data_IF_385925686190
#
_entry.id   IF_385925686190
#
_cell.length_a   1.000
_cell.length_b   1.000
_cell.length_c   1.000
_cell.angle_alpha   90.00
_cell.angle_beta   90.00
_cell.angle_gamma   90.00
#
_symmetry.space_group_name_H-M   'P 1'
#
loop_
_entity.id
_entity.type
_entity.pdbx_description
1 polymer ?
#
# COMPACT_ATOMS: atom_id res chain seq x y z
N UNK A 1 16.47 11.68 -5.01
CA UNK A 1 14.98 11.34 -5.37
C UNK A 1 14.07 12.28 -4.04
N UNK A 2 12.91 12.73 -5.24
CA UNK A 2 12.26 13.33 -4.00
C UNK A 2 11.09 12.91 -3.42
N UNK A 3 10.69 12.87 -2.02
CA UNK A 3 10.17 12.48 -1.35
C UNK A 3 8.81 12.55 -1.39
N UNK A 4 7.91 11.42 -1.68
CA UNK A 4 6.34 11.84 -1.61
C UNK A 4 5.37 11.57 -0.44
N UNK A 5 4.78 12.65 -0.19
CA UNK A 5 4.21 13.31 1.62
C UNK A 5 3.26 12.28 1.19
N UNK A 6 2.36 10.90 0.44
CA UNK A 6 1.44 10.60 0.57
C UNK A 6 1.86 9.35 0.98
N UNK A 7 0.75 8.06 1.71
CA UNK A 7 0.96 6.54 2.24
C UNK A 7 0.62 6.22 0.98
N UNK A 8 0.96 4.63 0.43
CA UNK A 8 1.11 3.78 -0.43
C UNK A 8 0.13 2.56 0.70
N UNK A 9 -1.07 2.66 -0.02
CA UNK A 9 -1.65 1.36 0.55
C UNK A 9 -2.66 -0.07 -0.23
N UNK A 10 -1.60 -0.68 0.06
CA UNK A 10 -1.61 -1.86 -0.82
C UNK A 10 -2.43 -3.21 0.14
N UNK A 11 -4.08 -3.38 -0.61
CA UNK A 11 -4.98 -4.43 0.00
C UNK A 11 -4.78 -6.03 -0.98
N UNK A 12 -4.30 -7.07 -0.30
CA UNK A 12 -3.46 -8.02 -1.22
C UNK A 12 -3.89 -9.51 -0.62
N UNK A 13 -4.53 -10.24 -1.35
CA UNK A 13 -5.33 -11.55 -0.97
C UNK A 13 -4.55 -12.55 -2.07
N UNK A 14 -4.09 -13.58 -1.68
CA UNK A 14 -2.89 -14.84 -2.54
C UNK A 14 -2.34 -13.89 -3.68
N UNK A 15 -1.14 -12.73 -2.90
CA UNK A 15 -0.18 -12.65 -3.99
C UNK A 15 0.37 -13.24 -4.60
N UNK A 16 1.28 -13.18 -5.90
CA UNK A 16 2.69 -13.58 -6.12
C UNK A 16 3.48 -12.53 -6.04
N UNK A 17 4.61 -12.82 -7.00
CA UNK A 17 5.77 -12.27 -7.00
C UNK A 17 5.97 -10.25 -7.11
N UNK A 18 4.53 -9.87 -7.96
CA UNK A 18 4.20 -8.97 -8.60
C UNK A 18 3.95 -7.62 -7.30
N UNK A 19 3.83 -8.80 -6.07
CA UNK A 19 3.69 -7.67 -5.05
C UNK A 19 4.85 -7.24 -4.48
N UNK A 20 6.11 -7.72 -5.08
CA UNK A 20 6.96 -7.22 -4.41
C UNK A 20 7.57 -6.05 -5.42
N UNK A 21 7.52 -6.60 -6.75
CA UNK A 21 7.84 -5.48 -7.89
C UNK A 21 7.17 -4.56 -7.15
N UNK A 22 5.39 -4.01 -7.11
CA UNK A 22 4.57 -3.24 -7.29
C UNK A 22 5.03 -2.68 -6.07
N UNK A 23 6.07 -2.99 -5.21
CA UNK A 23 6.45 -2.05 -3.85
C UNK A 23 7.88 -1.86 -3.74
N UNK A 24 8.68 -2.24 -4.70
CA UNK A 24 9.56 -2.04 -5.21
C UNK A 24 9.65 -0.71 -6.05
N UNK A 25 8.59 -0.48 -7.00
CA UNK A 25 8.70 0.68 -7.78
C UNK A 25 7.70 2.14 -7.49
N UNK A 26 7.20 1.58 -6.29
CA UNK A 26 6.72 2.58 -5.42
C UNK A 26 7.63 3.43 -4.29
N UNK A 27 8.58 2.26 -3.87
CA UNK A 27 9.63 3.41 -3.59
C UNK A 27 10.55 3.48 -4.22
N UNK A 28 10.89 3.36 -5.59
CA UNK A 28 11.85 3.72 -6.58
C UNK A 28 10.97 5.46 -7.22
N UNK A 29 9.51 5.48 -7.05
CA UNK A 29 9.12 6.45 -7.26
C UNK A 29 8.83 7.60 -5.75
N UNK A 30 9.27 7.42 -4.76
CA UNK A 30 9.79 8.23 -3.29
C UNK A 30 8.86 8.14 -2.85
N UNK A 31 7.87 7.00 -2.50
CA UNK A 31 6.67 6.76 -1.61
C UNK A 31 7.43 6.08 -0.18
N UNK A 32 7.38 6.88 1.06
CA UNK A 32 8.32 6.51 1.89
C UNK A 32 7.38 5.27 2.59
N UNK A 33 6.52 5.88 3.01
CA UNK A 33 5.26 4.96 3.80
C UNK A 33 4.22 4.30 2.90
N UNK A 34 4.70 2.61 3.35
CA UNK A 34 3.56 1.79 2.67
C UNK A 34 3.09 1.17 3.50
N UNK A 35 1.28 0.80 3.30
CA UNK A 35 1.20 0.32 4.04
C UNK A 35 0.53 -1.17 3.23
N UNK A 36 0.85 -2.53 3.39
CA UNK A 36 0.41 -3.64 2.83
C UNK A 36 -0.83 -4.37 3.83
N UNK A 37 -1.93 -4.50 3.66
CA UNK A 37 -2.86 -5.13 4.37
C UNK A 37 -3.22 -6.70 3.60
N UNK A 38 -2.56 -8.12 4.07
CA UNK A 38 -2.75 -9.45 3.96
C UNK A 38 -4.02 -9.26 4.66
N UNK A 39 -4.58 -9.72 3.25
CA UNK A 39 -6.77 -10.37 3.53
C UNK A 39 -6.69 -11.09 3.77
N UNK A 40 -5.94 -12.15 4.72
CA UNK A 40 -6.31 -13.33 5.08
C UNK A 40 -5.62 -14.73 4.02
N UNK A 41 -4.55 -14.06 3.01
CA UNK A 41 -4.20 -14.76 2.34
C UNK A 41 -3.81 -16.42 2.97
N UNK A 42 -3.34 -17.46 1.95
CA UNK A 42 -2.97 -18.76 2.34
C UNK A 42 -1.78 -18.64 2.60
N UNK A 43 -1.76 -19.56 3.51
CA UNK A 43 0.10 -19.14 4.36
C UNK A 43 1.16 -19.60 2.91
N UNK A 44 0.80 -20.38 2.05
CA UNK A 44 1.77 -20.92 0.66
C UNK A 44 1.97 -18.96 0.73
N UNK A 45 1.33 -18.17 0.81
CA UNK A 45 1.98 -16.52 0.16
C UNK A 45 2.75 -15.66 1.03
N UNK A 46 2.91 -16.71 2.52
CA UNK A 46 3.71 -15.47 3.24
C UNK A 46 5.16 -15.44 2.82
N UNK A 47 5.67 -15.81 2.04
CA UNK A 47 7.35 -15.50 1.79
C UNK A 47 6.99 -14.19 0.83
N UNK A 48 5.83 -13.90 0.29
CA UNK A 48 5.67 -12.44 -0.30
C UNK A 48 5.50 -11.83 0.16
N UNK A 49 5.10 -12.33 1.46
CA UNK A 49 4.78 -10.89 2.78
C UNK A 49 6.09 -10.33 3.38
N UNK A 50 7.24 -11.68 3.45
CA UNK A 50 8.20 -11.64 4.19
C UNK A 50 9.16 -11.01 3.55
N UNK A 51 8.80 -10.77 2.16
CA UNK A 51 9.65 -10.42 1.24
C UNK A 51 10.03 -8.70 1.41
N UNK A 52 8.71 -8.09 1.92
CA UNK A 52 8.66 -6.75 2.03
C UNK A 52 9.09 -6.16 3.39
N UNK A 53 9.24 -6.39 4.17
CA UNK A 53 9.88 -6.20 5.37
C UNK A 53 11.12 -5.81 5.20
N UNK A 54 12.34 -5.95 4.58
CA UNK A 54 13.82 -5.56 4.00
C UNK A 54 13.00 -3.79 3.46
N UNK A 55 11.57 -3.58 2.79
CA UNK A 55 11.54 -2.59 1.58
C UNK A 55 10.78 -1.64 2.56
N UNK A 56 10.74 -2.09 4.28
CA UNK A 56 10.41 -1.27 4.61
C UNK A 56 8.56 -1.13 4.48
N UNK A 57 8.16 -1.59 4.30
CA UNK A 57 6.49 -2.19 4.50
C UNK A 57 6.11 -2.21 6.04
N UNK A 58 5.04 -1.67 6.37
CA UNK A 58 4.01 -2.04 7.33
C UNK A 58 2.94 -2.99 6.63
N UNK A 59 3.17 -4.22 7.21
CA UNK A 59 2.04 -5.13 6.36
C UNK A 59 1.23 -5.83 7.98
N UNK A 60 0.07 -5.72 7.38
CA UNK A 60 -0.88 -6.16 8.60
C UNK A 60 -1.64 -7.18 7.73
N UNK A 61 -1.62 -8.26 8.88
CA UNK A 61 -2.12 -9.36 8.59
C UNK A 61 -3.57 -9.96 9.08
N UNK A 62 -4.72 -9.61 7.88
CA UNK A 62 -5.75 -9.97 8.77
C UNK A 62 -6.29 -11.92 9.05
N UNK A 63 -7.01 -12.15 9.91
CA UNK A 63 -7.35 -14.03 10.05
C UNK A 63 -8.06 -14.54 9.06
N UNK A 64 -8.79 -13.64 8.65
CA UNK A 64 -10.03 -14.27 7.31
C UNK A 64 -9.78 -13.35 6.16
N UNK A 65 -10.60 -13.80 5.13
CA UNK A 65 -10.34 -12.93 3.79
C UNK A 65 -11.86 -12.25 4.52
N UNK A 66 -11.86 -10.79 4.40
CA UNK A 66 -12.75 -9.85 5.21
C UNK A 66 -13.50 -9.27 3.86
N UNK A 67 -12.83 -8.97 2.61
CA UNK A 67 -13.19 -8.24 1.11
C UNK A 67 -12.08 -7.19 1.19
N UNK A 68 -11.80 -6.75 0.00
CA UNK A 68 -11.08 -5.60 -0.55
C UNK A 68 -11.24 -4.29 0.62
N UNK A 69 -12.79 -3.87 0.54
CA UNK A 69 -13.38 -2.65 1.05
C UNK A 69 -13.06 -3.01 2.33
N UNK A 70 -13.13 -3.81 2.98
CA UNK A 70 -12.70 -3.99 4.64
C UNK A 70 -11.33 -4.04 4.80
N UNK A 71 -10.34 -4.52 3.97
CA UNK A 71 -9.00 -4.27 3.74
C UNK A 71 -8.44 -3.05 3.77
N UNK A 72 -9.35 -1.74 2.55
CA UNK A 72 -8.47 -0.89 2.85
C UNK A 72 -9.13 0.04 4.00
N UNK A 73 -10.28 -0.04 4.90
CA UNK A 73 -11.03 0.54 5.94
C UNK A 73 -9.61 -0.08 6.98
N UNK A 74 -9.13 -0.95 7.19
CA UNK A 74 -8.24 -1.31 8.29
C UNK A 74 -7.07 -0.40 7.82
N UNK A 75 -6.48 -0.19 6.53
CA UNK A 75 -5.36 0.08 6.21
C UNK A 75 -5.22 1.65 6.58
N UNK A 76 -6.92 2.41 6.09
CA UNK A 76 -6.63 3.60 6.45
C UNK A 76 -7.03 3.79 7.77
N UNK A 77 -7.44 3.36 8.66
CA UNK A 77 -7.39 3.17 9.97
C UNK A 77 -6.07 3.11 10.57
N UNK A 78 -5.32 2.27 10.01
CA UNK A 78 -3.99 2.38 10.92
C UNK A 78 -3.19 3.42 10.19
N UNK A 79 -3.52 3.98 9.48
CA UNK A 79 -2.34 5.08 8.52
C UNK A 79 -2.90 6.32 9.79
N UNK A 80 -4.11 6.32 9.80
CA UNK A 80 -4.13 7.33 10.68
C UNK A 80 -3.80 7.46 12.14
N UNK A 81 -3.15 6.08 12.68
CA UNK A 81 -2.89 5.65 14.11
C UNK A 81 -1.04 5.96 13.88
N UNK A 82 -0.67 6.08 12.83
CA UNK A 82 0.69 5.54 12.74
C UNK A 82 1.38 7.07 13.06
N UNK A 83 0.96 8.50 12.83
CA UNK A 83 1.16 10.07 13.19
C UNK A 83 2.20 9.99 12.54
N UNK A 84 2.26 9.57 10.91
CA UNK A 84 3.12 10.35 10.00
C UNK A 84 2.09 11.47 9.69
N UNK A 85 3.24 11.95 8.97
CA UNK A 85 3.01 13.85 8.51
C UNK A 85 2.03 13.18 7.03
N UNK A 86 2.26 12.68 6.55
CA UNK A 86 1.12 12.50 5.07
C UNK A 86 0.19 13.03 4.52
N UNK A 87 0.74 13.73 3.82
CA UNK A 87 -1.01 13.97 3.44
C UNK A 87 -2.64 13.27 3.48
N UNK A 88 -2.39 11.90 2.88
CA UNK A 88 -3.11 10.90 3.05
C UNK A 88 -2.95 9.92 1.97
N UNK A 89 -3.61 9.34 1.75
CA UNK A 89 -3.39 7.65 1.28
C UNK A 89 -4.04 7.43 -0.19
N UNK A 90 -3.07 6.69 -0.97
CA UNK A 90 -3.38 6.54 -2.37
C UNK A 90 -3.10 4.92 -2.55
N UNK A 91 -4.29 4.51 -3.10
CA UNK A 91 -4.58 2.69 -3.03
C UNK A 91 -4.28 2.40 -4.25
N UNK A 92 -3.24 1.55 -4.13
CA UNK A 92 -2.27 0.63 -5.21
C UNK A 92 -2.85 -0.45 -5.01
N UNK A 93 -3.64 -1.56 -6.51
CA UNK A 93 -3.20 -2.80 -6.38
C UNK A 93 -1.92 -3.61 -6.55
N UNK A 94 -1.33 -4.74 -6.21
CA UNK A 94 -0.38 -5.40 -6.02
C UNK A 94 -0.44 -6.54 -6.72
N UNK A 95 -0.92 -6.16 -8.15
CA UNK A 95 -0.83 -7.04 -8.90
C UNK A 95 0.21 -7.25 -10.20
N UNK A 96 0.79 -5.84 -9.95
CA UNK A 96 1.49 -5.18 -11.11
C UNK A 96 1.11 -4.10 -12.12
N UNK A 97 -0.18 -4.25 -12.32
CA UNK A 97 -0.97 -3.23 -13.52
C UNK A 97 -0.91 -1.61 -12.99
N UNK A 98 -0.54 -1.56 -11.89
CA UNK A 98 -0.07 0.02 -11.78
C UNK A 98 0.93 0.31 -11.26
N UNK A 99 1.67 1.36 -12.51
CA UNK A 99 2.75 1.52 -12.39
C UNK A 99 3.32 2.53 -11.07
N UNK A 100 4.97 2.81 -10.78
CA UNK A 100 4.96 4.04 -9.77
C UNK A 100 4.49 5.07 -10.46
N UNK A 101 4.29 5.72 -11.70
CA UNK A 101 4.07 6.80 -12.23
C UNK A 101 2.43 6.77 -11.86
N UNK A 102 1.51 5.87 -12.21
CA UNK A 102 0.24 6.23 -11.93
C UNK A 102 -0.16 6.31 -10.47
N UNK A 103 0.93 5.61 -9.29
CA UNK A 103 0.07 5.87 -7.88
C UNK A 103 0.74 7.83 -7.82
N UNK A 104 2.04 7.90 -8.51
CA UNK A 104 2.53 9.64 -8.37
C UNK A 104 1.24 10.47 -8.82
N UNK A 105 0.65 10.05 -9.78
CA UNK A 105 -0.25 11.26 -10.76
C UNK A 105 -1.31 11.05 -9.21
N UNK A 106 -1.91 9.91 -8.80
CA UNK A 106 -2.70 9.48 -7.61
C UNK A 106 -2.70 10.43 -6.34
N UNK A 107 -1.21 10.22 -6.10
CA UNK A 107 -0.28 11.42 -5.05
C UNK A 107 -0.63 13.10 -5.32
N UNK A 108 -0.18 13.38 -6.61
CA UNK A 108 -0.51 14.66 -6.73
C UNK A 108 -1.42 15.08 -6.75
N UNK A 109 -2.65 14.54 -6.81
CA UNK A 109 -3.90 14.30 -7.05
C UNK A 109 -4.43 14.72 -5.61
N UNK A 110 -4.30 13.87 -4.62
CA UNK A 110 -4.46 13.88 -2.92
C UNK A 110 -3.91 14.92 -2.47
N UNK A 111 -2.55 15.34 -2.80
CA UNK A 111 -2.11 16.51 -2.01
C UNK A 111 -2.97 17.84 -2.56
N UNK A 112 -3.39 18.17 -3.33
CA UNK A 112 -4.54 19.24 -4.19
C UNK A 112 -6.00 19.14 -2.88
N UNK A 113 -6.13 17.73 -2.44
CA UNK A 113 -7.11 17.52 -1.34
C UNK A 113 -7.07 16.65 -0.01
N UNK A 114 -5.83 17.55 0.53
CA UNK A 114 -5.39 16.80 1.87
C UNK A 114 -6.07 15.82 2.94
N UNK A 115 -5.81 15.01 3.04
CA UNK A 115 -6.47 13.94 4.23
C UNK A 115 -7.69 13.08 3.44
N UNK A 116 -7.71 13.50 2.60
CA UNK A 116 -8.47 12.22 1.70
C UNK A 116 -7.93 11.09 1.30
N UNK A 117 -8.59 10.02 0.84
CA UNK A 117 -8.39 8.96 0.19
C UNK A 117 -8.83 8.90 -1.53
N UNK A 118 -7.78 8.26 -2.05
CA UNK A 118 -7.94 8.45 -3.53
C UNK A 118 -7.84 7.13 -4.01
N UNK A 119 -8.53 6.61 -4.68
CA UNK A 119 -8.29 5.03 -5.19
C UNK A 119 -8.24 4.97 -6.53
N UNK A 120 -6.32 4.28 -6.90
CA UNK A 120 -5.75 4.19 -7.94
C UNK A 120 -5.98 3.57 -8.77
#
# INVERSE_FOLDING_TARGET
MKKVNVCALIPSYDPDERLISTVEDLRAAGFHHIIVVDDGSRPDCQPNFDALTPLGCEVIHLSHNSGKGEALKIGFLTFLTQGWSDAGVVTVDGDGQHSGQDALRCAYELLRHPKSLILG
#
